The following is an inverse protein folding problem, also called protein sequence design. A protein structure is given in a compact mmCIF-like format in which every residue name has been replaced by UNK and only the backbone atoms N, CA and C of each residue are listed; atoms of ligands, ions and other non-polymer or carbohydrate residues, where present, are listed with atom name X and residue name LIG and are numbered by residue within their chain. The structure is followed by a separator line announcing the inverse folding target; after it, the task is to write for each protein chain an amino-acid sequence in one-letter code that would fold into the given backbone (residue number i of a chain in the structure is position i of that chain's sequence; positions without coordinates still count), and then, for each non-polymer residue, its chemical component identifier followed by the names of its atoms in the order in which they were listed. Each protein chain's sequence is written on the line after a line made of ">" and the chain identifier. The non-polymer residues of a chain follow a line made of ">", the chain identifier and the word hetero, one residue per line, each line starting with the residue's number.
data_IF_051808893751
#
_entry.id   IF_051808893751
#
_cell.length_a   1.000
_cell.length_b   1.000
_cell.length_c   1.000
_cell.angle_alpha   90.00
_cell.angle_beta   90.00
_cell.angle_gamma   90.00
#
_symmetry.space_group_name_H-M   'P 1'
#
loop_
_entity.id
_entity.type
_entity.pdbx_description
1 polymer ?
#
# COMPACT_ATOMS: atom_id res chain seq x y z
N UNK A 1 33.60 -13.84 -39.22
CA UNK A 1 33.63 -13.33 -37.77
C UNK A 1 33.78 -11.64 -37.84
N UNK A 2 33.32 -10.66 -37.83
CA UNK A 2 33.52 -9.54 -37.92
C UNK A 2 32.27 -8.96 -36.44
N UNK A 3 33.00 -8.18 -35.71
CA UNK A 3 32.69 -7.83 -34.47
C UNK A 3 32.24 -6.09 -34.35
N UNK A 4 30.61 -5.79 -35.04
CA UNK A 4 30.18 -4.57 -34.87
C UNK A 4 29.93 -3.98 -33.42
N UNK A 5 30.68 -3.27 -33.03
CA UNK A 5 30.78 -2.53 -31.58
C UNK A 5 30.08 -1.70 -31.73
N UNK A 6 28.51 -2.00 -31.42
CA UNK A 6 27.52 -1.28 -31.39
C UNK A 6 27.46 0.14 -30.05
N UNK A 7 28.21 1.00 -30.81
CA UNK A 7 28.75 2.65 -30.08
C UNK A 7 27.80 3.31 -29.40
N UNK A 8 27.43 3.16 -27.94
CA UNK A 8 26.56 3.93 -27.17
C UNK A 8 27.06 5.29 -26.80
N UNK A 9 27.19 6.12 -28.06
CA UNK A 9 27.74 7.43 -27.54
C UNK A 9 26.63 8.30 -28.22
N UNK A 10 25.90 7.90 -29.10
CA UNK A 10 25.45 8.68 -30.08
C UNK A 10 23.78 8.68 -29.94
N UNK A 11 23.23 8.65 -28.56
CA UNK A 11 22.15 8.79 -28.37
C UNK A 11 21.80 10.72 -28.34
N UNK A 12 21.43 10.95 -29.25
CA UNK A 12 21.17 12.96 -28.96
C UNK A 12 20.20 13.27 -29.11
N UNK A 13 19.36 14.05 -28.46
CA UNK A 13 18.52 14.64 -28.34
C UNK A 13 17.55 14.49 -29.27
N UNK A 14 17.64 14.19 -30.49
CA UNK A 14 16.76 13.98 -31.54
C UNK A 14 15.82 12.53 -31.92
N UNK A 15 16.34 11.51 -30.74
CA UNK A 15 15.96 10.25 -30.45
C UNK A 15 14.67 10.53 -29.30
N UNK A 16 15.06 11.50 -28.85
CA UNK A 16 13.64 12.01 -27.21
C UNK A 16 12.33 12.16 -28.13
N UNK A 17 13.00 13.20 -29.26
CA UNK A 17 12.35 14.10 -30.08
C UNK A 17 11.19 13.49 -31.20
N UNK A 18 12.44 12.22 -31.78
CA UNK A 18 11.66 11.08 -32.58
C UNK A 18 11.01 10.24 -32.29
N UNK A 19 11.25 9.95 -30.74
CA UNK A 19 10.09 9.16 -30.39
C UNK A 19 8.98 9.79 -29.88
N UNK A 20 9.04 11.01 -29.46
CA UNK A 20 7.75 11.70 -29.00
C UNK A 20 6.70 11.93 -30.36
N UNK A 21 7.49 11.79 -31.22
CA UNK A 21 6.86 12.38 -32.51
C UNK A 21 6.51 10.65 -33.58
N UNK A 22 6.93 9.72 -33.05
CA UNK A 22 6.72 8.34 -33.60
C UNK A 22 5.55 7.91 -33.07
N UNK A 23 4.80 8.26 -31.91
CA UNK A 23 3.58 8.00 -31.35
C UNK A 23 2.97 9.22 -32.08
N UNK A 24 2.56 8.01 -32.71
CA UNK A 24 0.81 8.17 -33.43
C UNK A 24 -0.13 7.62 -32.96
N UNK A 25 -0.17 8.85 -31.76
CA UNK A 25 -1.19 8.47 -30.89
C UNK A 25 -2.36 7.73 -31.44
N UNK A 26 -2.58 6.65 -31.22
CA UNK A 26 -3.86 5.42 -31.44
C UNK A 26 -5.01 7.09 -30.31
N UNK A 27 -5.63 7.59 -31.49
CA UNK A 27 -6.74 8.96 -31.09
C UNK A 27 -7.26 8.43 -29.61
N UNK A 28 -6.60 9.80 -28.68
CA UNK A 28 -6.28 8.84 -27.06
C UNK A 28 -7.70 9.47 -26.94
N UNK A 29 -8.74 7.91 -26.44
CA UNK A 29 -9.74 8.47 -25.77
C UNK A 29 -10.01 8.88 -24.51
N UNK A 30 -10.97 9.79 -24.58
CA UNK A 30 -10.94 10.67 -23.03
C UNK A 30 -11.50 9.51 -21.84
N UNK A 31 -10.60 10.19 -20.57
CA UNK A 31 -11.49 9.54 -19.59
C UNK A 31 -13.13 9.59 -19.31
N UNK A 32 -13.57 8.24 -19.29
CA UNK A 32 -15.00 7.97 -18.87
C UNK A 32 -15.33 8.40 -17.33
N UNK A 33 -16.39 8.23 -17.68
CA UNK A 33 -17.06 8.81 -15.71
C UNK A 33 -17.31 6.95 -15.35
N UNK A 34 -17.12 5.94 -15.95
CA UNK A 34 -17.14 4.78 -15.28
C UNK A 34 -15.43 4.20 -14.57
N UNK A 35 -14.97 4.91 -15.63
CA UNK A 35 -13.29 4.77 -15.10
C UNK A 35 -12.95 5.53 -13.69
N UNK A 36 -13.43 6.74 -13.81
CA UNK A 36 -13.05 7.56 -12.57
C UNK A 36 -14.15 6.94 -11.56
N UNK A 37 -15.46 6.35 -11.56
CA UNK A 37 -15.72 5.77 -10.29
C UNK A 37 -14.90 4.44 -9.76
N UNK A 38 -14.75 3.70 -11.10
CA UNK A 38 -14.09 2.58 -10.93
C UNK A 38 -12.48 2.93 -10.11
N UNK A 39 -11.88 3.72 -10.23
CA UNK A 39 -10.92 4.26 -9.43
C UNK A 39 -10.96 4.26 -8.19
N UNK A 40 -11.88 5.61 -7.81
CA UNK A 40 -12.39 5.61 -6.70
C UNK A 40 -12.93 4.52 -5.94
N UNK A 41 -13.51 3.34 -6.23
CA UNK A 41 -13.80 2.38 -5.63
C UNK A 41 -12.98 1.31 -5.41
N UNK A 42 -12.40 1.40 -6.21
CA UNK A 42 -10.97 0.27 -6.18
C UNK A 42 -10.24 0.33 -4.86
N UNK A 43 -9.82 1.48 -4.44
CA UNK A 43 -9.28 1.95 -3.27
C UNK A 43 -9.97 0.72 -2.17
N UNK A 44 -11.11 1.39 -2.04
CA UNK A 44 -12.36 0.40 -0.84
C UNK A 44 -12.10 -0.64 -1.47
N UNK A 45 -11.79 -1.79 -2.37
CA UNK A 45 -11.85 -2.86 -2.89
C UNK A 45 -10.99 -3.49 -2.12
N UNK A 46 -9.65 -3.80 -2.03
CA UNK A 46 -8.62 -4.31 -1.39
C UNK A 46 -8.06 -3.22 -0.04
N UNK A 47 -9.10 -2.59 0.72
CA UNK A 47 -8.48 -1.47 1.37
C UNK A 47 -8.70 -2.53 3.18
N UNK A 48 -10.05 -3.37 3.17
CA UNK A 48 -10.53 -4.29 4.18
C UNK A 48 -9.26 -5.46 4.33
N UNK A 49 -8.37 -6.10 3.55
CA UNK A 49 -7.47 -7.46 3.29
C UNK A 49 -6.36 -6.63 3.76
N UNK A 50 -6.02 -5.08 3.27
CA UNK A 50 -4.27 -4.91 3.51
C UNK A 50 -4.73 -3.96 5.25
N UNK A 51 -5.63 -2.81 5.20
CA UNK A 51 -5.34 -2.12 6.57
C UNK A 51 -6.31 -3.20 7.62
N UNK A 52 -6.78 -4.35 7.74
CA UNK A 52 -7.25 -4.40 8.75
C UNK A 52 -6.48 -6.05 8.83
N UNK A 53 -6.94 -6.82 7.68
CA UNK A 53 -6.95 -8.23 7.85
C UNK A 53 -4.97 -8.53 8.45
N UNK A 54 -4.63 -7.94 6.96
CA UNK A 54 -2.64 -8.17 6.91
C UNK A 54 -2.03 -7.16 7.56
N UNK A 55 -2.58 -6.47 7.84
CA UNK A 55 -1.40 -5.43 9.17
C UNK A 55 -2.35 -5.34 10.58
N UNK A 56 -2.50 -6.12 10.94
CA UNK A 56 -3.76 -6.51 12.63
C UNK A 56 -4.18 -8.06 12.47
N UNK A 57 -5.46 -8.40 11.64
CA UNK A 57 -5.93 -9.41 12.47
C UNK A 57 -5.08 -11.06 11.85
N UNK A 58 -4.34 -10.32 10.99
CA UNK A 58 -3.44 -11.56 10.19
C UNK A 58 -2.22 -11.77 11.51
N UNK A 59 -1.61 -11.21 11.61
CA UNK A 59 -0.27 -11.78 12.72
C UNK A 59 -1.03 -11.74 14.28
N UNK A 60 -2.09 -10.85 14.60
CA UNK A 60 -2.61 -11.34 15.31
C UNK A 60 -2.76 -12.79 15.99
N UNK A 61 -3.83 -13.20 15.10
CA UNK A 61 -4.14 -15.06 14.46
C UNK A 61 -3.03 -15.33 14.61
N UNK A 62 -2.11 -15.47 14.06
CA UNK A 62 -0.87 -16.29 13.92
C UNK A 62 -0.22 -16.24 15.12
N UNK A 63 -0.03 -15.30 15.45
CA UNK A 63 1.13 -14.99 17.28
C UNK A 63 -0.24 -16.37 18.46
N UNK A 64 -1.80 -15.68 18.12
CA UNK A 64 -2.52 -16.51 19.17
C UNK A 64 -2.70 -17.95 18.99
N UNK A 65 -2.42 -18.68 17.73
CA UNK A 65 -2.58 -19.66 17.30
C UNK A 65 -1.22 -20.35 17.89
N UNK A 66 0.11 -19.81 17.38
CA UNK A 66 1.42 -20.08 17.56
C UNK A 66 1.56 -20.39 19.18
N UNK A 67 1.20 -19.37 19.84
CA UNK A 67 0.82 -19.07 21.98
C UNK A 67 0.46 -20.17 22.29
N UNK A 68 -0.62 -21.20 21.64
CA UNK A 68 -1.67 -22.08 21.94
C UNK A 68 -0.86 -23.37 21.50
N UNK A 69 -0.23 -23.34 20.28
CA UNK A 69 0.44 -24.64 19.85
C UNK A 69 1.51 -24.74 20.70
N UNK A 70 2.66 -23.77 21.59
CA UNK A 70 3.67 -23.78 21.91
C UNK A 70 3.73 -24.52 23.34
N UNK A 71 4.75 -24.03 23.87
CA UNK A 71 5.19 -24.76 25.23
C UNK A 71 5.45 -23.50 26.33
N UNK A 72 5.70 -23.62 27.72
CA UNK A 72 6.32 -22.81 28.63
C UNK A 72 7.52 -22.26 28.03
N UNK A 73 8.30 -21.37 28.47
CA UNK A 73 9.48 -21.19 28.26
C UNK A 73 10.71 -21.48 29.41
N UNK A 74 9.85 -21.55 30.42
CA UNK A 74 10.28 -22.37 31.82
C UNK A 74 10.43 -23.45 31.56
N UNK A 75 9.69 -24.37 31.28
CA UNK A 75 9.40 -26.16 30.71
C UNK A 75 9.07 -26.51 29.73
N UNK A 76 10.11 -26.85 28.80
CA UNK A 76 9.05 -26.60 27.04
C UNK A 76 8.42 -28.29 27.44
N UNK A 77 8.40 -29.10 28.19
CA UNK A 77 7.57 -30.32 28.37
C UNK A 77 6.26 -29.63 28.47
N UNK A 78 6.01 -28.70 29.35
CA UNK A 78 4.13 -28.25 29.44
C UNK A 78 3.78 -27.33 28.30
N UNK A 79 2.74 -27.67 28.23
CA UNK A 79 1.66 -26.76 27.15
C UNK A 79 1.24 -25.41 27.28
N UNK A 80 1.72 -24.47 27.04
CA UNK A 80 1.59 -23.07 27.06
C UNK A 80 0.51 -22.49 27.80
N UNK A 81 -0.19 -21.95 28.94
CA UNK A 81 -0.92 -21.61 29.25
C UNK A 81 -1.12 -20.00 28.99
N UNK A 82 -1.73 -20.06 28.37
CA UNK A 82 -2.49 -18.35 27.78
C UNK A 82 -3.61 -18.14 28.36
N UNK A 83 -4.06 -18.16 29.54
CA UNK A 83 -4.96 -17.98 29.90
C UNK A 83 -4.04 -16.80 31.18
N UNK A 84 -3.13 -17.12 32.06
CA UNK A 84 -2.14 -16.29 33.15
C UNK A 84 -1.60 -15.11 32.58
N UNK A 85 -2.21 -14.54 33.39
CA UNK A 85 -1.04 -13.00 33.33
C UNK A 85 0.01 -13.40 32.96
N UNK A 86 0.88 -12.65 31.87
CA UNK A 86 2.03 -12.21 31.74
C UNK A 86 3.03 -13.73 31.81
N UNK A 87 1.78 -14.47 30.63
CA UNK A 87 2.35 -16.29 30.36
C UNK A 87 3.90 -15.76 28.92
N UNK A 88 4.66 -16.57 29.25
CA UNK A 88 6.15 -16.87 28.31
C UNK A 88 5.66 -18.03 27.84
N UNK A 89 5.41 -18.26 26.46
CA UNK A 89 5.04 -18.61 25.23
C UNK A 89 6.31 -19.18 24.50
N UNK A 90 6.85 -20.21 23.64
CA UNK A 90 7.73 -20.53 22.67
C UNK A 90 7.14 -21.39 22.18
N UNK A 91 7.53 -21.28 20.65
CA UNK A 91 6.65 -22.39 19.53
C UNK A 91 7.85 -23.21 19.18
N UNK A 92 8.12 -24.26 19.25
CA UNK A 92 8.91 -24.91 17.88
C UNK A 92 8.61 -24.98 15.81
N UNK A 93 9.57 -24.60 15.80
CA UNK A 93 9.72 -23.96 14.58
C UNK A 93 11.31 -24.84 14.15
N UNK A 94 10.66 -25.74 13.22
CA UNK A 94 12.14 -26.08 12.62
C UNK A 94 13.10 -26.60 13.75
N UNK A 95 12.25 -27.17 14.62
CA UNK A 95 13.57 -27.89 15.89
C UNK A 95 13.99 -26.53 16.82
N UNK A 96 13.82 -25.00 16.44
CA UNK A 96 14.46 -23.81 17.13
C UNK A 96 13.09 -23.62 18.04
N UNK A 97 12.93 -22.91 19.47
CA UNK A 97 11.89 -22.58 19.83
C UNK A 97 11.82 -20.76 19.74
N UNK A 98 10.68 -20.66 19.08
CA UNK A 98 11.05 -19.04 18.83
C UNK A 98 9.66 -18.27 19.66
N UNK A 99 10.26 -17.00 19.92
CA UNK A 99 8.69 -16.28 20.65
C UNK A 99 7.51 -16.03 19.36
N UNK A 100 6.03 -16.17 19.71
CA UNK A 100 4.70 -16.22 18.73
C UNK A 100 4.69 -14.86 18.28
N UNK A 101 5.17 -14.00 18.92
CA UNK A 101 5.41 -12.34 18.40
C UNK A 101 6.05 -12.33 17.40
N UNK A 102 6.71 -12.70 17.75
CA UNK A 102 8.79 -12.96 16.69
C UNK A 102 8.13 -13.48 15.69
N UNK A 103 7.75 -15.01 15.47
CA UNK A 103 7.26 -15.48 14.56
C UNK A 103 6.11 -14.74 13.69
N UNK A 104 5.24 -14.56 14.28
CA UNK A 104 4.43 -13.60 13.57
C UNK A 104 5.21 -12.18 12.68
N UNK A 105 5.96 -11.35 13.05
CA UNK A 105 6.57 -10.61 12.04
C UNK A 105 7.46 -11.14 11.60
N UNK A 106 8.28 -12.40 11.72
CA UNK A 106 8.93 -13.08 10.71
C UNK A 106 8.06 -13.56 9.22
N UNK A 107 6.99 -14.13 9.59
CA UNK A 107 6.00 -14.31 8.16
C UNK A 107 5.49 -12.97 7.45
N UNK A 108 5.68 -11.47 8.47
CA UNK A 108 5.22 -10.86 7.74
C UNK A 108 6.30 -10.27 6.95
N UNK A 109 7.81 -10.47 7.56
CA UNK A 109 8.74 -9.92 6.67
C UNK A 109 9.15 -10.73 5.65
N UNK A 110 8.93 -12.05 5.32
CA UNK A 110 8.71 -13.06 4.70
C UNK A 110 8.02 -12.34 3.28
N UNK A 111 6.59 -12.49 3.53
CA UNK A 111 5.65 -11.47 2.75
C UNK A 111 6.48 -10.48 2.10
N UNK A 112 6.86 -9.83 2.37
CA UNK A 112 7.71 -8.13 2.44
C UNK A 112 8.07 -8.60 1.18
N UNK A 113 9.14 -9.67 1.44
CA UNK A 113 10.49 -10.06 0.71
C UNK A 113 9.96 -10.72 -0.72
N UNK A 114 9.25 -11.41 -0.67
CA UNK A 114 8.18 -12.06 -1.41
C UNK A 114 7.62 -11.10 -2.66
N UNK A 115 7.07 -10.19 -1.76
CA UNK A 115 6.52 -9.47 -2.87
C UNK A 115 7.13 -8.29 -3.83
N UNK A 116 8.22 -7.87 -3.36
CA UNK A 116 9.31 -7.41 -3.94
C UNK A 116 9.52 -8.12 -5.31
N UNK A 117 9.82 -9.63 -5.06
CA UNK A 117 10.59 -10.44 -6.08
C UNK A 117 9.15 -10.66 -7.27
N UNK A 118 8.36 -11.03 -7.09
CA UNK A 118 6.97 -11.35 -7.52
C UNK A 118 6.95 -9.78 -8.17
N UNK A 119 6.46 -8.62 -7.64
CA UNK A 119 6.39 -6.87 -7.95
C UNK A 119 7.30 -7.14 -9.30
N UNK A 120 8.82 -7.13 -9.36
CA UNK A 120 9.75 -6.77 -9.81
C UNK A 120 9.48 -7.68 -11.38
N UNK A 121 9.03 -9.32 -11.02
CA UNK A 121 9.09 -10.14 -11.99
C UNK A 121 8.17 -9.50 -13.13
N UNK A 122 7.09 -9.10 -12.49
CA UNK A 122 5.72 -8.71 -13.30
C UNK A 122 5.74 -7.30 -13.99
N UNK A 123 5.81 -6.24 -13.29
CA UNK A 123 5.64 -5.06 -13.10
C UNK A 123 5.80 -4.41 -14.33
N UNK A 124 7.00 -4.42 -15.37
CA UNK A 124 7.38 -4.16 -16.59
C UNK A 124 6.19 -4.79 -17.78
N UNK A 125 5.89 -6.00 -17.76
CA UNK A 125 4.94 -6.37 -18.35
C UNK A 125 3.79 -6.07 -18.45
N UNK A 126 3.36 -5.60 -17.34
CA UNK A 126 2.18 -4.81 -17.34
C UNK A 126 1.72 -3.54 -18.01
N UNK A 127 3.16 -2.60 -18.38
CA UNK A 127 2.82 -1.96 -19.30
C UNK A 127 2.59 -2.15 -20.64
N UNK A 128 2.84 -3.09 -21.28
CA UNK A 128 2.58 -3.93 -22.55
C UNK A 128 0.87 -4.90 -22.82
N UNK A 129 0.53 -4.35 -23.38
CA UNK A 129 -0.87 -4.47 -24.21
C UNK A 129 -1.89 -4.24 -22.82
N UNK A 130 -3.09 -5.38 -22.53
CA UNK A 130 -3.92 -4.86 -21.52
C UNK A 130 -3.05 -5.89 -20.16
N UNK A 131 -2.41 -6.02 -20.71
CA UNK A 131 -2.02 -6.97 -18.88
C UNK A 131 -1.95 -6.25 -17.58
N UNK A 132 -2.46 -4.67 -17.42
CA UNK A 132 -2.81 -4.29 -16.61
C UNK A 132 -3.66 -4.28 -15.97
N UNK A 133 -4.77 -4.49 -16.93
CA UNK A 133 -6.14 -4.83 -15.87
C UNK A 133 -6.34 -6.30 -15.82
N UNK A 134 -5.64 -7.09 -16.49
CA UNK A 134 -5.91 -8.82 -16.48
C UNK A 134 -5.25 -9.38 -15.14
N UNK A 135 -3.56 -8.45 -15.04
CA UNK A 135 -3.18 -8.92 -13.90
C UNK A 135 -3.79 -8.54 -12.50
N UNK A 136 -4.16 -7.61 -12.54
CA UNK A 136 -4.59 -6.91 -11.38
C UNK A 136 -5.95 -7.71 -11.08
N UNK A 137 -6.88 -8.18 -12.12
CA UNK A 137 -8.19 -9.09 -11.82
C UNK A 137 -7.48 -10.59 -11.19
N UNK A 138 -6.39 -10.91 -11.62
CA UNK A 138 -6.46 -11.77 -11.75
C UNK A 138 -5.47 -12.53 -10.02
N UNK A 139 -4.94 -11.40 -9.80
CA UNK A 139 -4.41 -11.30 -8.37
C UNK A 139 -5.28 -11.00 -7.28
N UNK A 140 -6.12 -10.21 -7.99
CA UNK A 140 -7.13 -10.15 -6.98
C UNK A 140 -7.90 -11.25 -6.42
N UNK A 141 -8.16 -12.26 -7.24
CA UNK A 141 -8.87 -13.02 -7.17
C UNK A 141 -8.17 -14.57 -6.24
N UNK A 142 -7.00 -14.53 -6.92
CA UNK A 142 -5.63 -15.03 -5.58
C UNK A 142 -5.78 -14.60 -4.18
N UNK A 143 -5.36 -13.15 -3.95
CA UNK A 143 -5.51 -12.87 -2.94
C UNK A 143 -6.89 -12.86 -2.32
N UNK A 144 -8.13 -12.79 -2.95
CA UNK A 144 -9.02 -12.87 -2.36
C UNK A 144 -9.55 -14.47 -1.62
N UNK A 145 -9.05 -15.69 -2.48
CA UNK A 145 -8.97 -17.33 -2.39
C UNK A 145 -7.85 -17.36 -1.17
N UNK A 146 -6.93 -16.33 -0.77
CA UNK A 146 -6.14 -16.85 0.22
C UNK A 146 -7.11 -16.09 1.63
N UNK A 147 -7.49 -14.99 1.40
CA UNK A 147 -8.29 -14.74 2.20
C UNK A 147 -9.87 -15.54 2.85
N UNK A 148 -10.16 -16.43 2.00
CA UNK A 148 -10.81 -17.27 2.36
C UNK A 148 -11.01 -18.63 2.86
N UNK A 149 -9.67 -19.15 2.34
CA UNK A 149 -9.00 -19.97 3.20
C UNK A 149 -8.46 -20.15 4.47
N UNK A 150 -8.45 -18.81 5.39
CA UNK A 150 -8.37 -18.51 6.34
C UNK A 150 -9.45 -19.36 7.35
N UNK A 151 -10.19 -19.36 7.07
CA UNK A 151 -11.58 -20.50 7.55
C UNK A 151 -10.90 -21.98 7.89
N UNK A 152 -9.77 -22.24 7.73
CA UNK A 152 -9.26 -23.88 7.45
C UNK A 152 -8.57 -23.84 9.07
N UNK A 153 -8.10 -22.44 9.49
CA UNK A 153 -7.34 -22.06 10.71
C UNK A 153 -8.25 -22.49 11.97
N UNK A 154 -9.08 -23.87 12.12
CA UNK A 154 -9.67 -23.89 13.25
C UNK A 154 -8.58 -24.65 14.56
N UNK A 155 -8.13 -24.86 14.36
CA UNK A 155 -6.99 -25.46 15.62
C UNK A 155 -5.40 -25.06 15.41
N UNK A 156 -5.08 -25.06 16.75
CA UNK A 156 -3.52 -24.28 16.83
C UNK A 156 -2.31 -25.02 15.95
N UNK A 157 -2.65 -26.36 15.53
CA UNK A 157 -1.89 -26.55 14.45
C UNK A 157 -1.99 -26.47 13.27
N UNK A 158 -2.90 -25.83 12.68
CA UNK A 158 -3.11 -24.99 11.69
C UNK A 158 -2.43 -23.48 11.42
N UNK A 159 -1.51 -23.24 12.79
CA UNK A 159 -0.69 -21.54 12.38
C UNK A 159 0.16 -21.75 11.34
N UNK A 160 0.72 -22.95 10.70
CA UNK A 160 1.35 -22.94 9.68
C UNK A 160 0.56 -22.88 8.69
N UNK A 161 -0.61 -23.07 8.13
CA UNK A 161 -1.47 -22.67 7.01
C UNK A 161 -1.37 -21.44 6.77
N UNK A 162 -1.69 -20.64 8.39
CA UNK A 162 -1.61 -19.27 8.70
C UNK A 162 -0.66 -18.22 7.65
N UNK A 163 0.83 -19.08 8.01
CA UNK A 163 2.01 -18.58 8.20
C UNK A 163 2.31 -18.72 6.26
N UNK A 164 1.70 -19.61 5.12
CA UNK A 164 1.63 -19.63 4.37
C UNK A 164 0.44 -18.76 3.38
N UNK A 165 -0.58 -18.84 3.88
CA UNK A 165 -1.84 -17.96 3.41
C UNK A 165 -1.12 -16.53 3.65
N UNK A 166 -0.70 -16.06 4.62
CA UNK A 166 -0.35 -14.74 4.80
C UNK A 166 0.61 -13.82 4.10
N UNK A 167 1.54 -14.55 3.52
CA UNK A 167 2.49 -13.89 2.61
C UNK A 167 1.61 -14.18 0.59
N UNK A 168 0.90 -14.89 0.65
CA UNK A 168 0.16 -14.98 -0.61
C UNK A 168 -0.60 -13.85 -0.68
N UNK A 169 -1.36 -13.40 0.41
CA UNK A 169 -2.21 -12.51 0.52
C UNK A 169 -1.81 -11.44 0.39
N UNK A 170 -0.53 -11.09 1.18
CA UNK A 170 0.41 -10.11 1.16
C UNK A 170 0.68 -9.52 -0.22
N UNK A 171 1.19 -10.42 -1.15
CA UNK A 171 2.03 -10.45 -2.20
C UNK A 171 0.78 -9.93 -3.16
N UNK A 172 -0.51 -10.29 -3.33
CA UNK A 172 -1.63 -10.19 -3.79
C UNK A 172 -1.77 -8.83 -4.00
N UNK A 173 -2.27 -8.23 -2.43
CA UNK A 173 -2.43 -6.84 -2.13
C UNK A 173 -1.55 -6.05 -2.95
N UNK A 174 -0.35 -6.36 -2.75
CA UNK A 174 1.11 -5.11 -3.01
C UNK A 174 0.71 -5.17 -4.63
N UNK A 175 0.85 -6.23 -5.48
CA UNK A 175 0.88 -5.93 -6.52
C UNK A 175 -0.40 -5.79 -7.12
N UNK A 176 -1.75 -5.45 -6.72
CA UNK A 176 -2.96 -5.12 -6.44
C UNK A 176 -2.57 -3.71 -6.32
N UNK A 177 -2.56 -3.53 -5.81
CA UNK A 177 -2.00 -1.64 -5.36
C UNK A 177 -0.90 -1.33 -6.55
N UNK A 178 0.24 -1.91 -6.72
CA UNK A 178 0.75 -1.13 -7.98
C UNK A 178 0.32 -1.05 -8.90
N UNK A 179 -0.93 -2.23 -9.68
CA UNK A 179 -1.56 -1.99 -11.03
C UNK A 179 -2.72 -0.71 -10.45
N UNK A 180 -3.32 -1.09 -9.48
CA UNK A 180 -4.51 0.03 -9.72
C UNK A 180 -3.01 1.63 -9.60
N UNK A 181 -2.35 1.74 -8.43
CA UNK A 181 -1.89 3.00 -9.16
C UNK A 181 -0.96 3.79 -10.06
N UNK A 182 -0.65 2.98 -10.74
CA UNK A 182 -0.24 2.80 -12.07
C UNK A 182 -1.59 3.24 -13.07
N UNK A 183 -2.72 3.26 -13.32
CA UNK A 183 -3.42 4.03 -13.76
C UNK A 183 -3.73 5.59 -13.20
N UNK A 184 -3.18 6.28 -12.27
CA UNK A 184 -3.08 7.41 -11.83
C UNK A 184 -2.82 8.48 -13.32
N UNK A 185 -1.27 8.24 -13.24
CA UNK A 185 -0.99 9.29 -14.56
C UNK A 185 -1.28 9.04 -15.53
N UNK A 186 -1.76 7.76 -16.22
CA UNK A 186 -2.52 7.42 -17.18
C UNK A 186 -4.08 8.44 -17.19
N UNK A 187 -4.87 8.81 -16.19
CA UNK A 187 -6.08 8.81 -16.23
C UNK A 187 -5.67 10.62 -16.56
N UNK A 188 -4.92 11.27 -15.30
CA UNK A 188 -3.66 12.51 -15.39
C UNK A 188 -4.36 12.68 -17.05
N UNK A 189 -3.90 12.19 -17.98
CA UNK A 189 -3.17 12.64 -19.00
C UNK A 189 -3.86 12.79 -20.38
N UNK A 190 -4.94 11.83 -19.43
CA UNK A 190 -6.37 11.97 -20.69
C UNK A 190 -7.54 12.60 -20.20
N UNK A 191 -7.43 13.10 -18.99
CA UNK A 191 -8.65 13.90 -18.44
C UNK A 191 -9.29 15.04 -19.02
N UNK A 192 -10.51 14.46 -19.41
CA UNK A 192 -10.78 15.91 -20.47
C UNK A 192 -10.55 17.52 -20.62
N UNK A 193 -10.71 18.07 -18.73
CA UNK A 193 -9.83 19.21 -18.74
C UNK A 193 -8.43 19.22 -19.42
N UNK A 194 -7.55 18.35 -18.85
CA UNK A 194 -6.31 18.46 -19.51
C UNK A 194 -6.21 18.16 -21.27
N UNK A 195 -7.15 17.48 -21.90
CA UNK A 195 -7.22 17.24 -23.44
C UNK A 195 -7.42 18.45 -24.06
N UNK A 196 -8.72 19.47 -23.30
CA UNK A 196 -9.44 20.84 -23.67
C UNK A 196 -8.15 21.54 -23.52
N UNK A 197 -7.56 21.92 -22.28
CA UNK A 197 -6.65 22.09 -22.49
C UNK A 197 -4.95 22.52 -23.66
N UNK A 198 -4.90 20.93 -23.67
CA UNK A 198 -4.26 21.10 -24.68
C UNK A 198 -4.68 21.51 -25.99
N UNK A 199 -5.80 20.99 -26.65
CA UNK A 199 -6.49 21.28 -27.56
C UNK A 199 -6.96 22.55 -28.02
N UNK A 200 -7.05 23.62 -27.15
CA UNK A 200 -6.77 24.87 -27.03
C UNK A 200 -5.56 25.63 -27.46
N UNK A 201 -4.42 24.93 -27.57
CA UNK A 201 -2.67 25.13 -27.20
C UNK A 201 -2.47 26.42 -26.77
N UNK A 202 -2.85 25.48 -25.39
CA UNK A 202 -2.16 26.37 -24.14
C UNK A 202 -0.92 25.94 -23.52
N UNK A 203 -0.20 27.10 -23.58
CA UNK A 203 1.38 26.98 -22.48
C UNK A 203 1.31 25.52 -22.00
N UNK A 204 2.59 24.84 -22.45
CA UNK A 204 2.76 23.11 -21.62
C UNK A 204 2.96 23.77 -20.31
N UNK A 205 3.55 24.63 -19.66
CA UNK A 205 3.48 24.84 -18.07
C UNK A 205 1.44 24.99 -17.80
N UNK A 206 0.65 25.54 -17.84
CA UNK A 206 -0.49 25.50 -18.14
C UNK A 206 -1.31 23.65 -17.76
N UNK A 207 -0.95 23.29 -18.86
CA UNK A 207 -1.61 22.23 -19.15
C UNK A 207 -0.96 21.13 -18.18
N UNK A 208 0.59 21.42 -17.61
CA UNK A 208 1.21 20.36 -16.46
C UNK A 208 0.80 20.79 -15.19
N UNK A 209 0.00 22.14 -14.95
CA UNK A 209 -0.41 22.69 -13.64
C UNK A 209 -1.86 22.11 -13.81
N UNK A 210 -2.60 22.02 -14.75
CA UNK A 210 -3.81 21.56 -14.81
C UNK A 210 -3.99 19.92 -13.90
N UNK A 211 -2.81 18.82 -15.42
CA UNK A 211 -2.49 17.34 -14.87
C UNK A 211 -2.31 17.45 -14.08
N UNK A 212 -1.25 17.64 -12.64
CA UNK A 212 -0.94 18.12 -11.38
C UNK A 212 -2.11 18.06 -10.52
N UNK A 213 -3.50 19.05 -10.85
CA UNK A 213 -4.37 19.89 -9.95
C UNK A 213 -5.65 18.02 -10.28
N UNK A 214 -5.92 17.99 -11.52
CA UNK A 214 -6.61 16.58 -11.34
C UNK A 214 -5.91 15.41 -10.95
N UNK A 215 -4.82 15.07 -11.31
CA UNK A 215 -4.35 13.71 -11.01
C UNK A 215 -4.34 14.18 -9.23
N UNK A 216 -3.94 15.06 -8.64
CA UNK A 216 -4.33 15.04 -6.76
C UNK A 216 -5.66 15.24 -6.59
N UNK A 217 -6.51 15.58 -7.07
CA UNK A 217 -7.99 15.63 -7.07
C UNK A 217 -8.46 14.43 -6.92
N UNK A 218 -8.27 13.33 -7.89
CA UNK A 218 -8.50 11.85 -7.95
C UNK A 218 -7.76 10.77 -6.98
N UNK A 219 -6.63 11.16 -6.50
CA UNK A 219 -6.43 10.75 -5.56
C UNK A 219 -6.58 10.77 -4.47
N UNK A 220 -7.21 12.05 -4.01
CA UNK A 220 -7.54 12.52 -2.70
C UNK A 220 -8.88 11.98 -2.38
N UNK A 221 -9.67 12.41 -3.16
CA UNK A 221 -11.16 11.60 -3.25
C UNK A 221 -11.21 10.27 -3.62
N UNK A 222 -9.84 9.50 -4.28
CA UNK A 222 -9.26 7.88 -4.12
C UNK A 222 -9.32 7.39 -2.67
N UNK A 223 -8.33 7.92 -2.02
CA UNK A 223 -7.91 7.94 -0.30
C UNK A 223 -9.34 7.77 0.47
N UNK A 224 -9.87 9.39 0.25
CA UNK A 224 -11.18 9.14 0.73
C UNK A 224 -12.34 8.23 0.51
N UNK A 225 -12.74 7.61 -0.02
CA UNK A 225 -13.31 6.78 -0.37
C UNK A 225 -12.72 5.15 -0.14
N UNK A 226 -11.29 4.49 -0.11
CA UNK A 226 -10.43 3.98 0.00
C UNK A 226 -11.21 3.71 1.99
N UNK A 227 -10.70 5.14 2.59
CA UNK A 227 -10.53 4.97 4.18
C UNK A 227 -12.50 4.68 4.44
N UNK A 228 -13.41 5.41 3.68
CA UNK A 228 -14.86 5.16 3.94
C UNK A 228 -14.85 3.63 3.24
N UNK A 229 -14.39 2.96 2.95
CA UNK A 229 -14.73 1.12 2.45
C UNK A 229 -13.61 0.59 4.13
N UNK A 230 -12.62 1.21 4.35
CA UNK A 230 -11.59 0.64 5.26
C UNK A 230 -13.04 0.66 6.90
N UNK A 231 -13.51 1.91 6.92
CA UNK A 231 -14.45 2.39 8.25
C UNK A 231 -15.48 1.46 8.42
N UNK A 232 -16.11 0.86 7.11
CA UNK A 232 -17.11 -0.11 6.66
C UNK A 232 -16.70 -1.76 7.31
N UNK A 233 -15.44 -1.74 6.62
CA UNK A 233 -14.97 -3.25 6.73
C UNK A 233 -14.84 -3.24 8.72
N UNK A 234 -13.94 -2.32 8.86
CA UNK A 234 -14.05 -2.24 10.44
C UNK A 234 -15.27 -2.23 11.55
N UNK A 235 -16.31 -1.77 10.80
CA UNK A 235 -17.43 -1.72 11.81
C UNK A 235 -18.02 -2.98 11.66
N UNK A 236 -18.49 -3.66 10.52
CA UNK A 236 -18.04 -5.30 10.44
C UNK A 236 -17.40 -6.14 11.66
N UNK A 237 -16.16 -5.76 11.68
CA UNK A 237 -14.70 -6.70 11.99
C UNK A 237 -15.37 -6.93 13.74
N UNK A 238 -15.75 -5.33 14.10
CA UNK A 238 -15.96 -4.88 15.12
C UNK A 238 -17.45 -5.78 16.08
N UNK A 239 -18.59 -5.68 15.06
CA UNK A 239 -19.30 -5.83 15.31
C UNK A 239 -19.29 -7.96 15.39
N UNK A 240 -18.72 -8.17 14.77
CA UNK A 240 -18.46 -9.57 14.52
C UNK A 240 -17.74 -9.90 16.28
N UNK A 241 -17.00 -9.66 16.24
CA UNK A 241 -15.82 -9.46 17.41
C UNK A 241 -16.81 -9.60 18.68
N UNK A 242 -17.65 -8.28 18.63
CA UNK A 242 -18.67 -8.41 19.67
C UNK A 242 -19.54 -9.61 20.04
N UNK A 243 -20.30 -9.89 18.91
CA UNK A 243 -21.25 -10.73 19.18
C UNK A 243 -20.64 -11.96 19.38
N UNK A 244 -19.43 -12.70 19.24
CA UNK A 244 -19.09 -14.06 19.17
C UNK A 244 -17.83 -13.52 20.20
N UNK A 245 -17.91 -12.79 21.36
CA UNK A 245 -17.84 -12.27 22.68
C UNK A 245 -15.78 -12.64 22.66
N UNK A 246 -15.22 -12.02 21.56
CA UNK A 246 -13.47 -12.16 21.17
C UNK A 246 -13.84 -13.31 21.00
N UNK A 247 -13.95 -14.24 20.38
CA UNK A 247 -13.71 -15.95 20.17
C UNK A 247 -12.66 -15.71 18.85
N UNK A 248 -11.42 -16.48 18.92
CA UNK A 248 -10.96 -16.54 17.61
C UNK A 248 -11.43 -16.70 16.32
N UNK A 249 -12.54 -17.81 16.18
CA UNK A 249 -13.60 -17.51 15.61
C UNK A 249 -13.57 -16.59 14.55
N UNK A 250 -13.95 -15.46 15.55
CA UNK A 250 -13.93 -14.19 15.10
C UNK A 250 -13.00 -13.29 14.50
N UNK A 251 -11.49 -13.55 14.74
CA UNK A 251 -10.60 -13.58 13.52
C UNK A 251 -10.84 -13.96 12.46
N UNK A 252 -11.15 -15.61 12.15
CA UNK A 252 -11.11 -16.14 10.86
C UNK A 252 -12.04 -15.41 10.48
N UNK A 253 -13.43 -15.32 10.45
CA UNK A 253 -14.59 -14.63 9.94
C UNK A 253 -14.30 -13.19 9.49
N UNK A 254 -13.90 -12.62 10.41
CA UNK A 254 -13.50 -11.46 9.70
C UNK A 254 -12.37 -11.18 9.09
N UNK A 255 -11.40 -11.86 8.76
CA UNK A 255 -10.28 -12.25 7.78
C UNK A 255 -10.88 -12.67 6.43
N UNK A 256 -11.90 -13.75 6.35
CA UNK A 256 -12.78 -14.25 5.32
C UNK A 256 -13.47 -13.04 4.86
N UNK A 257 -14.22 -12.87 5.57
CA UNK A 257 -15.28 -10.79 5.13
C UNK A 257 -14.35 -10.39 4.59
N UNK A 258 -13.11 -9.73 4.77
CA UNK A 258 -12.40 -8.94 3.98
C UNK A 258 -12.01 -9.86 2.50
N UNK A 259 -12.01 -10.77 2.19
CA UNK A 259 -11.60 -11.79 1.03
C UNK A 259 -13.02 -11.58 0.16
N UNK A 260 -14.29 -11.71 1.14
CA UNK A 260 -15.62 -11.42 0.50
C UNK A 260 -15.78 -9.92 -0.10
N UNK A 261 -15.49 -9.30 0.51
CA UNK A 261 -15.48 -7.55 0.69
C UNK A 261 -14.18 -7.32 -0.64
N UNK A 262 -13.47 -7.73 -0.95
CA UNK A 262 -12.47 -7.92 -1.90
C UNK A 262 -13.07 -8.50 -2.98
N UNK A 263 -13.44 -9.32 -3.26
CA UNK A 263 -13.95 -10.17 -3.99
C UNK A 263 -15.16 -9.22 -4.76
N UNK A 264 -16.22 -9.14 -4.01
CA UNK A 264 -17.50 -8.48 -4.40
C UNK A 264 -17.15 -7.27 -5.16
N UNK A 265 -16.26 -6.34 -4.72
CA UNK A 265 -16.21 -5.23 -5.51
C UNK A 265 -15.14 -5.10 -6.37
N UNK A 266 -14.35 -6.20 -6.35
CA UNK A 266 -13.70 -6.50 -7.47
C UNK A 266 -14.09 -6.68 -8.94
N UNK A 267 -15.54 -7.63 -8.64
CA UNK A 267 -16.13 -8.21 -9.69
C UNK A 267 -16.91 -6.77 -10.55
N UNK A 268 -17.13 -6.01 -9.27
CA UNK A 268 -18.00 -4.71 -9.79
C UNK A 268 -17.39 -3.28 -10.73
N UNK A 269 -15.92 -3.50 -10.13
CA UNK A 269 -15.47 -2.55 -10.44
C UNK A 269 -14.43 -3.22 -11.90
N UNK A 270 -14.25 -4.39 -12.16
CA UNK A 270 -13.44 -5.37 -13.11
C UNK A 270 -14.26 -4.49 -14.54
N UNK A 271 -15.50 -4.20 -14.79
CA UNK A 271 -16.13 -3.47 -15.96
C UNK A 271 -16.19 -2.25 -16.14
N UNK A 272 -15.89 -1.50 -15.81
CA UNK A 272 -15.80 -0.27 -15.63
C UNK A 272 -14.22 0.11 -16.01
N UNK A 273 -13.18 -0.64 -16.02
CA UNK A 273 -11.81 -0.88 -15.66
C UNK A 273 -11.51 -1.06 -17.27
N UNK A 274 -11.44 0.51 -18.16
CA UNK A 274 -10.54 0.49 -19.13
C UNK A 274 -9.33 -0.06 -19.53
N UNK A 275 -9.07 -1.24 -20.27
CA UNK A 275 -7.76 -1.68 -20.12
C UNK A 275 -6.85 -1.23 -20.78
N UNK A 276 -6.73 0.33 -21.30
CA UNK A 276 -5.53 1.43 -21.73
C UNK A 276 -4.73 0.68 -22.80
N UNK A 277 -4.79 -0.04 -23.27
CA UNK A 277 -3.92 -0.99 -23.99
C UNK A 277 -2.05 -0.14 -24.19
N UNK A 278 -1.19 -0.50 -23.26
CA UNK A 278 0.37 -0.16 -23.84
C UNK A 278 0.63 -0.65 -25.14
N UNK A 279 1.81 -0.99 -25.39
CA UNK A 279 2.63 -0.98 -26.58
C UNK A 279 2.69 -2.43 -26.65
N UNK A 280 2.23 -3.29 -27.21
CA UNK A 280 2.32 -4.82 -27.45
C UNK A 280 3.93 -5.28 -27.24
N UNK A 281 4.13 -6.21 -26.35
CA UNK A 281 4.94 -6.87 -25.65
C UNK A 281 6.14 -7.49 -27.09
N UNK A 282 7.48 -7.45 -27.13
CA UNK A 282 8.61 -7.99 -27.67
C UNK A 282 8.27 -9.24 -28.06
N UNK A 283 8.04 -9.73 -29.43
CA UNK A 283 7.74 -11.02 -29.31
C UNK A 283 8.45 -12.14 -29.17
N UNK A 284 8.57 -13.45 -28.61
CA UNK A 284 9.56 -14.58 -28.13
C UNK A 284 10.48 -14.25 -27.19
N UNK A 285 10.18 -13.11 -25.83
CA UNK A 285 10.68 -12.75 -24.74
C UNK A 285 10.00 -13.32 -23.89
N UNK A 286 10.61 -14.12 -22.83
CA UNK A 286 10.05 -14.65 -21.65
C UNK A 286 9.77 -13.52 -20.58
N UNK A 287 8.32 -13.02 -20.28
CA UNK A 287 7.97 -12.45 -19.28
C UNK A 287 9.12 -11.89 -18.44
N UNK A 288 9.62 -12.72 -17.45
CA UNK A 288 10.27 -12.41 -16.31
C UNK A 288 11.48 -11.81 -16.29
N UNK A 289 12.14 -12.46 -17.47
CA UNK A 289 13.25 -12.37 -18.11
C UNK A 289 13.46 -10.82 -18.65
N UNK A 290 12.11 -10.45 -19.43
CA UNK A 290 11.56 -9.02 -19.83
C UNK A 290 12.03 -8.16 -18.75
N UNK A 291 11.28 -8.31 -17.62
CA UNK A 291 11.09 -7.66 -16.51
C UNK A 291 12.22 -7.45 -15.69
N UNK A 292 13.07 -7.91 -15.06
CA UNK A 292 14.71 -7.90 -14.80
C UNK A 292 15.27 -7.36 -15.37
N UNK A 293 15.61 -7.61 -17.01
CA UNK A 293 16.33 -6.95 -17.52
C UNK A 293 15.61 -5.21 -18.08
N UNK A 294 14.63 -4.96 -17.57
CA UNK A 294 13.99 -3.65 -18.32
C UNK A 294 14.28 -2.94 -16.17
N UNK A 295 13.92 -3.90 -15.31
CA UNK A 295 14.16 -3.04 -14.49
C UNK A 295 15.59 -2.34 -13.63
N UNK A 296 16.99 -3.75 -14.74
CA UNK A 296 18.48 -3.35 -14.09
C UNK A 296 18.69 -2.25 -15.09
N UNK A 297 18.06 -1.91 -16.63
CA UNK A 297 18.12 -1.31 -17.31
C UNK A 297 17.80 0.05 -16.82
N UNK A 298 16.90 0.35 -16.19
CA UNK A 298 16.07 1.17 -15.70
C UNK A 298 17.14 1.93 -14.13
N UNK A 299 17.50 1.39 -13.30
CA UNK A 299 18.40 1.37 -12.43
C UNK A 299 19.58 1.76 -13.04
N UNK A 300 20.70 1.41 -13.80
CA UNK A 300 21.29 1.49 -14.17
C UNK A 300 21.57 3.11 -15.36
N UNK A 301 19.99 3.47 -15.45
CA UNK A 301 20.26 5.06 -15.89
C UNK A 301 19.87 6.09 -15.04
N UNK A 302 20.14 6.15 -13.93
CA UNK A 302 19.78 6.76 -12.94
C UNK A 302 20.35 8.32 -13.15
N UNK A 303 21.44 8.60 -13.92
CA UNK A 303 22.03 9.24 -14.28
C UNK A 303 21.32 9.92 -15.73
N UNK A 304 19.98 9.62 -16.24
CA UNK A 304 19.21 10.27 -16.91
C UNK A 304 17.94 10.70 -16.98
N UNK A 305 17.80 10.33 -15.52
CA UNK A 305 16.88 10.54 -14.18
C UNK A 305 16.94 11.18 -13.20
N UNK A 306 17.98 12.05 -12.86
CA UNK A 306 18.36 12.23 -11.34
C UNK A 306 16.75 12.33 -10.48
N UNK A 307 16.25 13.27 -10.82
CA UNK A 307 14.73 13.71 -10.26
C UNK A 307 14.01 12.76 -9.42
N UNK A 308 13.65 11.73 -10.51
CA UNK A 308 13.10 10.73 -9.99
C UNK A 308 13.56 9.57 -8.77
N UNK A 309 15.20 9.83 -9.11
CA UNK A 309 15.83 8.61 -8.43
C UNK A 309 15.83 9.61 -6.66
N UNK A 310 16.36 11.18 -6.84
CA UNK A 310 16.16 11.42 -5.55
C UNK A 310 14.69 11.23 -4.44
N UNK A 311 13.80 11.62 -5.55
CA UNK A 311 12.17 11.26 -4.69
C UNK A 311 12.41 10.10 -4.24
N UNK A 312 12.60 8.55 -4.93
CA UNK A 312 12.70 7.56 -4.47
C UNK A 312 13.25 7.22 -3.07
N UNK A 313 15.07 7.26 -3.28
CA UNK A 313 15.39 7.84 -2.08
C UNK A 313 15.10 8.60 -0.99
N UNK A 314 14.20 9.64 -1.45
CA UNK A 314 13.96 10.38 -0.08
C UNK A 314 12.49 9.78 0.49
N UNK A 315 11.84 8.87 -0.52
CA UNK A 315 10.52 8.46 -0.32
C UNK A 315 10.94 7.15 0.87
N UNK A 316 11.91 6.47 0.16
CA UNK A 316 12.31 5.49 0.86
C UNK A 316 12.56 5.72 2.34
N UNK A 317 13.01 6.74 2.97
CA UNK A 317 13.32 7.67 4.10
C UNK A 317 12.01 7.64 4.89
N UNK A 318 11.23 8.69 4.13
CA UNK A 318 10.32 9.10 4.34
C UNK A 318 9.30 8.13 4.67
N UNK A 319 8.79 7.10 4.01
CA UNK A 319 7.88 6.03 4.17
C UNK A 319 8.02 5.22 5.50
N UNK A 320 9.42 4.66 5.17
CA UNK A 320 9.75 3.80 6.83
C UNK A 320 9.29 5.10 7.98
N UNK A 321 10.04 5.98 8.24
CA UNK A 321 9.78 7.03 9.61
C UNK A 321 7.95 6.54 10.16
N UNK A 322 7.28 7.10 8.93
CA UNK A 322 6.35 7.22 9.06
C UNK A 322 5.35 5.92 9.45
N UNK A 323 5.65 5.17 8.53
CA UNK A 323 5.18 3.08 9.02
C UNK A 323 5.55 3.40 10.38
N UNK A 324 6.92 3.25 10.68
CA UNK A 324 7.35 3.01 12.08
C UNK A 324 6.50 3.82 12.96
N UNK A 325 6.30 5.28 12.95
CA UNK A 325 5.73 5.65 13.94
C UNK A 325 4.38 5.58 14.22
N UNK A 326 3.45 5.24 12.95
CA UNK A 326 1.71 4.73 13.34
C UNK A 326 2.39 2.92 13.83
N UNK A 327 3.06 2.32 13.45
CA UNK A 327 3.65 0.48 14.35
C UNK A 327 4.09 1.21 15.76
N UNK A 328 5.22 1.67 15.96
CA UNK A 328 5.40 1.91 17.32
C UNK A 328 4.33 2.22 18.39
N UNK A 329 3.30 3.38 18.02
CA UNK A 329 2.28 4.13 18.41
C UNK A 329 1.18 3.08 18.75
N UNK A 330 1.10 1.58 18.30
CA UNK A 330 0.28 1.06 18.43
C UNK A 330 0.57 -0.17 18.95
N UNK A 331 2.05 -0.20 19.31
CA UNK A 331 2.73 -0.99 20.40
C UNK A 331 2.92 -0.36 21.68
N UNK A 332 2.91 0.72 21.64
CA UNK A 332 2.67 1.16 23.13
C UNK A 332 1.24 1.16 23.96
N UNK A 333 0.23 2.06 22.67
CA UNK A 333 -0.82 1.28 23.26
C UNK A 333 -1.08 -0.02 23.69
N UNK A 334 -0.59 -1.17 23.07
CA UNK A 334 -0.87 -2.44 23.03
C UNK A 334 -0.49 -2.91 23.96
N UNK A 335 0.79 -2.43 24.46
CA UNK A 335 1.41 -2.87 25.44
C UNK A 335 1.85 -2.13 26.85
N UNK A 336 2.00 -0.98 26.67
CA UNK A 336 2.00 0.03 27.72
C UNK A 336 0.90 0.37 28.46
N UNK A 337 -0.11 1.06 27.44
CA UNK A 337 -1.36 1.49 28.41
C UNK A 337 -2.39 0.47 27.84
N UNK A 338 -2.33 -0.82 28.06
CA UNK A 338 -2.60 -2.45 28.16
C UNK A 338 -4.29 -1.93 27.55
N UNK A 339 -4.17 -1.38 26.05
CA UNK A 339 -5.22 -1.65 25.53
C UNK A 339 -5.63 -2.85 24.82
N UNK A 340 -7.28 -3.39 25.30
CA UNK A 340 -8.05 -4.53 25.13
C UNK A 340 -8.15 -4.32 23.50
N UNK A 341 -8.15 -5.82 23.00
CA UNK A 341 -8.05 -6.12 21.73
C UNK A 341 -9.58 -5.17 21.18
N UNK A 342 -10.55 -5.25 21.83
CA UNK A 342 -11.82 -4.24 21.01
C UNK A 342 -11.23 -2.40 20.87
N UNK A 343 -10.32 -1.89 21.77
CA UNK A 343 -9.78 -0.70 22.05
C UNK A 343 -8.98 -0.42 20.74
N UNK A 344 -7.76 -1.67 20.17
CA UNK A 344 -7.01 -1.52 18.96
C UNK A 344 -8.27 -1.39 18.00
N UNK A 345 -9.13 -2.17 17.94
CA UNK A 345 -9.83 -2.36 16.97
C UNK A 345 -10.62 -0.66 16.60
N UNK A 346 -11.18 -0.15 17.95
CA UNK A 346 -11.61 0.97 17.96
C UNK A 346 -10.56 2.12 17.24
N UNK A 347 -9.33 2.25 17.84
CA UNK A 347 -8.32 3.09 17.44
C UNK A 347 -8.28 2.98 16.29
N UNK A 348 -8.01 1.80 15.73
CA UNK A 348 -7.66 1.94 14.29
C UNK A 348 -8.84 2.02 13.23
N UNK A 349 -9.96 2.10 13.67
CA UNK A 349 -11.15 2.51 13.26
C UNK A 349 -11.12 3.92 13.36
N UNK A 350 -10.72 4.69 14.41
CA UNK A 350 -10.65 6.28 14.67
C UNK A 350 -9.64 6.50 13.27
N UNK A 351 -8.56 6.28 13.60
CA UNK A 351 -7.33 6.38 12.49
C UNK A 351 -7.79 6.20 11.16
N UNK A 352 -8.90 5.52 10.50
CA UNK A 352 -9.17 5.37 9.56
C UNK A 352 -9.98 6.39 9.18
N UNK A 353 -10.93 6.47 10.05
CA UNK A 353 -11.82 7.80 10.17
C UNK A 353 -10.98 8.96 9.84
N UNK A 354 -10.24 9.57 10.26
CA UNK A 354 -9.55 10.25 10.54
C UNK A 354 -8.91 10.77 9.22
N UNK A 355 -8.36 9.72 8.79
CA UNK A 355 -7.53 9.35 7.81
C UNK A 355 -8.31 10.29 6.48
N UNK A 356 -9.71 9.38 6.47
CA UNK A 356 -10.32 9.92 5.30
C UNK A 356 -11.00 11.37 5.62
N UNK A 357 -10.90 12.19 6.78
CA UNK A 357 -11.27 13.41 7.09
C UNK A 357 -10.31 14.32 6.67
N UNK A 358 -8.90 13.79 6.66
CA UNK A 358 -7.46 14.58 6.58
C UNK A 358 -7.52 14.30 5.01
N UNK A 359 -7.87 13.07 4.17
CA UNK A 359 -7.75 13.20 2.63
C UNK A 359 -8.45 14.27 2.03
N UNK A 360 -9.79 14.52 2.76
CA UNK A 360 -10.61 14.98 1.97
C UNK A 360 -10.43 16.69 2.41
N UNK A 361 -9.87 17.01 3.96
CA UNK A 361 -9.77 18.62 4.44
C UNK A 361 -8.80 19.18 3.45
N UNK A 362 -7.74 18.11 3.22
CA UNK A 362 -6.39 18.26 3.16
C UNK A 362 -6.57 18.96 1.62
N UNK A 363 -7.36 18.33 0.77
CA UNK A 363 -7.75 18.64 -0.04
C UNK A 363 -8.75 19.80 -0.88
N UNK A 364 -9.54 20.47 0.51
CA UNK A 364 -10.60 21.27 0.31
C UNK A 364 -9.17 23.12 0.46
N UNK A 365 -8.27 22.56 1.64
CA UNK A 365 -7.09 23.74 1.56
C UNK A 365 -6.29 23.72 0.59
N UNK A 366 -6.03 22.83 -0.48
CA UNK A 366 -5.65 22.70 -1.46
C UNK A 366 -5.85 23.31 -2.38
N UNK A 367 -7.40 23.22 -2.92
CA UNK A 367 -7.83 23.53 -3.55
C UNK A 367 -8.17 25.10 -3.17
N UNK A 368 -8.16 25.59 -1.89
CA UNK A 368 -8.59 27.10 -1.94
C UNK A 368 -7.59 28.15 -1.87
N UNK A 369 -6.57 27.50 -1.63
CA UNK A 369 -4.99 27.84 -1.33
C UNK A 369 -3.92 27.84 -2.93
N UNK A 370 -4.68 26.88 -3.66
CA UNK A 370 -4.06 26.47 -4.97
C UNK A 370 -2.21 26.26 -4.80
N UNK A 371 -2.49 25.32 -3.60
CA UNK A 371 -0.96 24.73 -3.58
C UNK A 371 -0.67 23.68 -4.23
N UNK A 372 0.92 23.49 -4.27
CA UNK A 372 1.11 22.42 -4.93
C UNK A 372 1.64 21.61 -4.34
N UNK A 373 1.10 20.58 -5.11
CA UNK A 373 1.95 19.01 -4.34
C UNK A 373 3.31 18.67 -3.49
N UNK A 374 4.23 19.67 -3.92
CA UNK A 374 5.57 19.72 -3.10
C UNK A 374 5.14 20.42 -1.89
N UNK A 375 4.26 21.13 -2.11
CA UNK A 375 4.01 22.02 -0.72
C UNK A 375 3.06 21.57 0.25
N UNK A 376 2.24 20.72 -0.68
CA UNK A 376 1.51 19.34 0.50
C UNK A 376 2.50 18.81 1.21
N UNK A 377 3.15 17.89 0.60
CA UNK A 377 4.20 16.76 0.76
C UNK A 377 5.00 17.58 2.78
N UNK A 378 5.45 18.62 2.37
CA UNK A 378 6.16 19.26 3.16
C UNK A 378 5.36 19.95 4.26
N UNK A 379 3.90 20.22 3.99
CA UNK A 379 2.92 20.61 4.99
C UNK A 379 3.19 19.54 5.78
N UNK A 380 2.72 18.19 5.60
CA UNK A 380 2.59 16.96 5.94
C UNK A 380 3.49 16.34 6.96
N UNK A 381 5.19 16.96 6.20
CA UNK A 381 6.09 16.67 6.89
C UNK A 381 6.64 17.48 8.22
N UNK A 382 6.38 18.81 7.98
CA UNK A 382 6.29 19.57 9.56
C UNK A 382 5.31 18.91 10.84
N UNK A 383 3.82 18.51 10.08
CA UNK A 383 3.03 18.19 11.30
C UNK A 383 3.70 16.83 11.94
N UNK A 384 4.03 15.59 11.13
CA UNK A 384 4.94 14.51 11.52
C UNK A 384 6.19 15.23 12.34
N UNK A 385 6.93 15.78 12.30
CA UNK A 385 7.82 16.49 12.86
C UNK A 385 7.18 17.01 14.51
N UNK A 386 5.78 18.26 14.26
CA UNK A 386 5.79 18.44 14.99
C UNK A 386 4.92 17.50 16.49
N UNK A 387 3.96 16.16 15.52
CA UNK A 387 4.24 15.12 16.21
C UNK A 387 5.44 14.10 17.46
N UNK A 388 6.15 14.01 16.23
CA UNK A 388 7.86 13.42 16.86
C UNK A 388 8.38 14.27 17.81
N UNK A 389 8.44 15.71 17.91
CA UNK A 389 8.59 16.19 19.16
C UNK A 389 7.85 16.05 20.20
N UNK A 390 6.96 15.89 20.29
CA UNK A 390 6.08 15.64 21.10
C UNK A 390 6.43 14.26 21.91
N UNK A 391 6.68 13.46 20.94
CA UNK A 391 6.35 11.77 21.66
C UNK A 391 7.52 11.52 22.05
N UNK A 392 8.90 12.09 21.66
CA UNK A 392 9.93 11.89 21.86
C UNK A 392 10.45 13.09 22.72
N UNK A 393 10.10 14.42 22.97
CA UNK A 393 10.60 15.56 23.99
C UNK A 393 9.53 15.40 25.24
N UNK A 394 8.24 15.26 25.40
CA UNK A 394 7.31 15.19 26.47
C UNK A 394 7.36 13.91 27.50
N UNK A 395 8.08 12.75 27.40
CA UNK A 395 9.00 12.21 28.20
C UNK A 395 10.26 12.45 28.94
N UNK A 396 10.97 13.30 28.10
CA UNK A 396 12.34 14.03 28.93
C UNK A 396 12.25 14.60 30.25
N UNK A 397 10.98 15.50 29.87
CA UNK A 397 11.12 16.96 30.24
C UNK A 397 9.60 16.70 31.55
N UNK A 398 8.96 15.62 31.17
CA UNK A 398 7.72 15.95 32.39
C UNK A 398 7.41 14.02 32.71
N UNK A 399 6.89 14.61 33.51
CA UNK A 399 6.64 12.48 34.51
C UNK A 399 4.99 12.26 33.83
N UNK A 400 4.24 13.23 33.36
CA UNK A 400 3.00 13.07 33.24
C UNK A 400 1.87 13.26 31.83
N UNK A 401 3.25 13.67 30.99
CA UNK A 401 2.69 13.35 29.53
C UNK A 401 3.92 12.64 28.89
N UNK A 402 3.85 12.47 27.49
CA UNK A 402 4.63 11.63 26.48
C UNK A 402 3.81 10.09 26.59
N UNK A 403 2.86 9.71 25.95
CA UNK A 403 2.25 8.27 26.00
C UNK A 403 1.94 7.35 26.67
N UNK A 404 1.46 8.32 28.12
CA UNK A 404 1.92 7.85 29.76
C UNK A 404 0.16 7.78 30.12
N UNK A 405 -0.59 8.34 29.48
CA UNK A 405 -2.15 8.37 29.88
C UNK A 405 -3.16 8.17 28.49
N UNK A 406 -3.95 7.47 28.66
CA UNK A 406 -4.69 6.17 27.54
C UNK A 406 -5.26 7.54 26.47
N UNK A 407 -5.93 8.65 26.71
CA UNK A 407 -6.32 9.73 26.32
C UNK A 407 -5.10 10.11 25.37
N UNK A 408 -3.83 10.93 25.56
CA UNK A 408 -2.87 10.50 24.60
C UNK A 408 -2.88 9.78 23.29
N UNK A 409 -2.62 8.43 23.79
CA UNK A 409 -2.88 7.32 22.34
C UNK A 409 -4.32 7.71 21.59
N UNK A 410 -5.22 8.10 22.16
CA UNK A 410 -6.44 8.49 21.26
C UNK A 410 -6.28 8.90 20.16
N UNK A 411 -5.65 10.50 20.79
CA UNK A 411 -4.63 11.17 20.37
C UNK A 411 -4.45 11.60 19.60
N UNK A 412 -3.69 10.66 19.36
CA UNK A 412 -2.35 11.14 18.23
C UNK A 412 -2.54 9.94 17.33
N UNK A 413 -3.29 9.01 17.52
CA UNK A 413 -4.06 7.96 16.63
C UNK A 413 -5.01 9.02 15.83
N UNK A 414 -5.59 9.61 16.42
CA UNK A 414 -6.53 10.85 15.59
C UNK A 414 -5.54 11.48 14.33
N UNK A 415 -4.94 12.19 15.37
CA UNK A 415 -4.16 12.84 14.33
C UNK A 415 -3.17 12.32 13.36
N UNK A 416 -2.18 11.33 13.49
CA UNK A 416 -1.40 10.29 12.53
C UNK A 416 -2.64 10.36 11.57
N UNK A 417 -3.87 9.43 11.59
CA UNK A 417 -4.66 9.73 11.05
C UNK A 417 -5.43 10.99 9.98
N UNK A 418 -5.19 11.97 10.29
CA UNK A 418 -5.31 13.00 9.75
C UNK A 418 -4.32 13.38 8.60
N UNK A 419 -3.24 12.99 8.92
CA UNK A 419 -2.10 13.31 8.05
C UNK A 419 -1.71 12.06 7.10
N UNK A 420 -1.67 11.24 7.72
CA UNK A 420 -1.17 9.64 6.93
C UNK A 420 -1.79 9.75 5.40
N UNK A 421 -2.82 9.92 4.86
CA UNK A 421 -3.62 9.67 3.77
C UNK A 421 -3.34 10.71 2.85
N UNK A 422 -3.05 11.91 3.22
CA UNK A 422 -2.74 13.27 2.92
C UNK A 422 -1.35 12.95 1.92
N UNK A 423 -0.73 12.32 3.04
CA UNK A 423 1.00 12.09 3.09
C UNK A 423 1.47 11.26 1.77
N UNK A 424 0.28 10.09 1.90
CA UNK A 424 1.24 9.16 1.11
C UNK A 424 0.42 9.46 -0.49
N UNK A 425 -1.03 10.14 -0.58
CA UNK A 425 -1.80 10.13 -1.40
C UNK A 425 -0.70 11.60 -2.54
N UNK A 426 -0.16 12.66 -1.91
CA UNK A 426 0.56 13.26 -2.66
C UNK A 426 2.18 12.91 -3.32
N UNK A 427 2.38 12.01 -2.28
CA UNK A 427 3.86 11.50 -2.81
C UNK A 427 3.49 10.40 -3.88
N UNK A 428 2.13 10.12 -3.87
CA UNK A 428 1.89 8.78 -5.31
C UNK A 428 1.44 10.19 -6.41
N UNK A 429 1.20 11.11 -6.29
CA UNK A 429 0.66 12.17 -7.32
C UNK A 429 2.37 12.45 -7.74
N UNK A 430 3.42 12.83 -6.47
CA UNK A 430 4.64 13.04 -7.56
C UNK A 430 5.20 12.17 -7.52
N UNK A 431 5.37 10.69 -7.86
CA UNK A 431 5.44 9.75 -8.62
C UNK A 431 5.20 9.73 -9.64
N UNK A 432 3.16 10.21 -10.11
CA UNK A 432 2.61 10.19 -11.65
C UNK A 432 2.76 11.34 -12.53
N UNK A 433 3.87 12.25 -11.81
CA UNK A 433 4.13 13.25 -12.16
C UNK A 433 5.57 13.58 -12.98
N UNK A 434 6.49 12.71 -12.24
CA UNK A 434 7.55 12.31 -12.75
C UNK A 434 8.33 11.08 -13.38
N UNK A 435 7.23 10.27 -13.18
CA UNK A 435 7.01 8.88 -14.08
C UNK A 435 7.30 9.13 -16.13
N UNK A 436 7.86 8.54 -16.36
CA UNK A 436 7.91 8.58 -17.80
C UNK A 436 6.55 8.07 -18.49
N UNK A 437 6.15 8.22 -19.78
CA UNK A 437 5.08 7.86 -20.34
C UNK A 437 5.36 6.49 -20.49
N UNK A 438 4.74 5.27 -20.59
CA UNK A 438 4.32 3.48 -21.08
C UNK A 438 5.50 2.35 -19.92
N UNK A 439 6.30 3.54 -19.02
CA UNK A 439 7.14 2.86 -17.89
C UNK A 439 6.23 2.75 -16.21
N UNK A 440 5.03 2.84 -16.46
CA UNK A 440 4.02 3.05 -15.09
C UNK A 440 4.19 2.78 -13.91
N UNK A 441 3.64 1.26 -14.92
CA UNK A 441 3.65 -0.07 -13.77
C UNK A 441 5.19 -0.15 -13.09
N UNK A 442 5.91 -0.02 -14.09
CA UNK A 442 7.42 -0.74 -13.38
C UNK A 442 8.00 0.77 -12.51
N UNK A 443 7.57 2.34 -12.36
CA UNK A 443 7.95 3.19 -11.49
C UNK A 443 7.36 2.86 -10.53
N UNK A 444 6.01 2.49 -10.39
CA UNK A 444 5.11 2.15 -9.44
C UNK A 444 5.21 1.28 -8.34
N UNK A 445 5.70 0.58 -9.12
CA UNK A 445 6.86 -1.52 -8.68
C UNK A 445 7.82 -0.98 -7.83
N UNK A 446 8.41 0.71 -7.70
CA UNK A 446 9.67 0.46 -7.39
C UNK A 446 9.30 1.37 -6.10
N UNK A 447 8.66 2.37 -6.43
CA UNK A 447 7.55 2.97 -5.41
C UNK A 447 7.61 2.46 -4.29
N UNK A 448 6.25 1.32 -4.64
CA UNK A 448 6.06 0.21 -3.36
C UNK A 448 7.09 -0.13 -3.10
N UNK A 449 8.51 -1.08 -3.56
CA UNK A 449 8.80 -1.68 -3.36
C UNK A 449 10.10 -0.25 -2.24
N UNK A 450 10.35 0.59 -2.31
CA UNK A 450 10.93 1.28 -1.78
C UNK A 450 10.19 1.91 -0.12
N UNK A 451 8.76 1.68 -0.36
CA UNK A 451 8.18 1.68 0.97
C UNK A 451 8.26 0.54 1.51
N UNK A 452 7.72 -0.60 0.81
CA UNK A 452 8.00 -2.30 1.66
C UNK A 452 8.97 -2.69 2.11
N UNK A 453 10.28 -2.50 1.31
CA UNK A 453 11.58 -2.87 1.35
C UNK A 453 12.57 -2.06 2.82
N UNK A 454 11.89 -0.58 2.92
CA UNK A 454 12.25 -0.07 4.14
C UNK A 454 11.59 -0.48 5.22
N UNK A 455 10.48 -0.90 5.12
CA UNK A 455 9.51 -1.17 6.61
C UNK A 455 9.81 -2.94 6.62
#
# INVERSE_FOLDING_TARGET
>A
MSTDKFNLANLSTTDIASREAQIQQPSVQPLKRTEVWAWYIQGSTFCGYGWISAWMLVPVLIQDMASKYGVEVSDHSVPCDTTVAGFKCVTSVFGHYVDPGAFSLYISSLGSILSFFVSLSISAVADHGSYRKSLLITFSAIGCLACLLFFTVQSPKHFWIASVLSPIGWICYNICSVFAHSFLPVYGRVHPDVLDAVARGESKSVVRKLEEQVINDISAIGFTFANVGTILVYAVCIGLTILMHGSYMSLEIAIAFTGVWWLMWILIVSPWLDARPGPPMPKGQNWVVYSWKKTFRTLASVRKLPEIFKFIVAWFILSDGINTITAILFVILYRDLAFSHLNALFVSALLAFTAGVGAYGFLLIRQRWKLSTMTMNMICLALYVLELVYLVGAPYFTTDFGMRNVWEGWFFMGYNGLIISTFFGSCRVMLSELCPPGDESEWFSLYLLADKGSS
#
